data_IF_473065081073
#
_entry.id   IF_473065081073
#
_cell.length_a   1.000
_cell.length_b   1.000
_cell.length_c   1.000
_cell.angle_alpha   90.00
_cell.angle_beta   90.00
_cell.angle_gamma   90.00
#
_symmetry.space_group_name_H-M   'P 1'
#
loop_
_entity.id
_entity.type
_entity.pdbx_description
1 polymer ?
#
# COMPACT_ATOMS: atom_id res chain seq x y z
N UNK A 1 12.54 8.33 0.11
CA UNK A 1 11.57 8.87 -0.04
C UNK A 1 10.32 7.44 -0.31
N UNK A 2 9.82 7.31 0.12
CA UNK A 2 8.70 6.35 0.19
C UNK A 2 7.87 6.28 -0.91
N UNK A 3 8.72 5.13 -2.05
CA UNK A 3 7.79 5.31 -3.19
C UNK A 3 6.29 4.78 -3.32
N UNK A 4 5.84 5.31 -3.16
CA UNK A 4 4.32 5.27 -3.23
C UNK A 4 3.20 4.53 -4.70
N UNK A 5 3.97 5.73 -5.32
CA UNK A 5 2.82 5.28 -6.85
C UNK A 5 3.64 3.95 -7.62
N UNK A 6 5.37 3.42 -6.87
CA UNK A 6 5.79 2.15 -7.54
C UNK A 6 5.09 1.19 -6.74
N UNK A 7 4.92 1.41 -5.54
CA UNK A 7 3.75 0.54 -4.90
C UNK A 7 2.25 0.09 -5.55
N UNK A 8 1.95 1.24 -5.07
CA UNK A 8 0.43 0.84 -5.89
C UNK A 8 0.47 0.33 -7.29
N UNK A 9 1.32 0.82 -8.15
CA UNK A 9 1.40 0.05 -9.76
C UNK A 9 1.93 -1.85 -9.50
N UNK A 10 2.70 -1.79 -8.40
CA UNK A 10 3.22 -3.34 -8.06
C UNK A 10 1.67 -4.09 -8.04
N UNK A 11 0.71 -3.72 -6.92
CA UNK A 11 -0.05 -3.92 -6.10
C UNK A 11 -1.66 -4.48 -7.47
N UNK A 12 -1.36 -3.75 -8.53
CA UNK A 12 -2.06 -4.10 -9.51
C UNK A 12 -2.43 -2.73 -10.30
N UNK A 13 -2.86 -2.78 -11.66
CA UNK A 13 -3.12 -1.73 -12.55
C UNK A 13 -3.93 -0.24 -12.16
N UNK A 14 -2.93 0.46 -11.48
CA UNK A 14 -3.80 1.31 -10.90
C UNK A 14 -4.30 2.38 -12.61
N UNK A 15 -5.25 3.24 -12.18
CA UNK A 15 -5.70 4.01 -12.75
C UNK A 15 -5.49 5.22 -12.62
N UNK A 16 -5.82 5.22 -11.28
CA UNK A 16 -5.48 6.89 -10.41
C UNK A 16 -4.88 6.77 -9.17
N UNK A 17 -3.80 7.55 -9.61
CA UNK A 17 -3.15 8.18 -8.04
C UNK A 17 -3.71 9.62 -7.71
N UNK A 18 -3.88 10.05 -6.37
CA UNK A 18 -4.26 11.39 -6.15
C UNK A 18 -3.77 11.51 -4.63
N UNK A 19 -2.37 12.67 -4.53
CA UNK A 19 -2.29 13.12 -3.58
C UNK A 19 -3.65 13.44 -2.95
N UNK A 20 -4.21 13.66 -1.37
CA UNK A 20 -4.84 14.04 -0.97
C UNK A 20 -4.13 15.05 -0.09
N UNK A 21 -3.12 14.42 0.82
CA UNK A 21 -2.08 15.28 1.80
C UNK A 21 -0.65 14.61 1.89
N UNK A 22 0.22 15.33 2.18
CA UNK A 22 1.15 14.76 1.94
C UNK A 22 1.89 13.82 2.94
N UNK A 23 0.82 12.76 3.24
CA UNK A 23 0.65 11.71 3.80
C UNK A 23 -0.66 10.62 3.75
N UNK A 24 -1.19 11.05 2.64
CA UNK A 24 -2.39 10.48 2.20
C UNK A 24 -2.62 10.46 0.87
N UNK A 25 -2.84 9.43 0.33
CA UNK A 25 -3.33 9.46 -1.29
C UNK A 25 -4.45 8.27 -1.01
N UNK A 26 -5.11 9.16 -2.11
CA UNK A 26 -6.32 8.42 -3.07
C UNK A 26 -5.83 7.56 -4.05
N UNK A 27 -6.64 5.84 -4.23
CA UNK A 27 -6.01 5.86 -5.68
C UNK A 27 -7.21 4.44 -6.45
N UNK A 28 -7.26 4.55 -7.52
CA UNK A 28 -8.08 3.13 -7.97
C UNK A 28 -7.54 2.05 -9.11
N UNK A 29 -7.43 1.02 -9.07
CA UNK A 29 -7.03 0.28 -9.01
C UNK A 29 -7.98 -0.58 -10.06
N UNK A 30 -7.49 -1.19 -11.15
CA UNK A 30 -8.21 -2.13 -12.20
C UNK A 30 -8.04 -3.61 -11.68
N UNK A 31 -8.55 -4.48 -11.22
CA UNK A 31 -9.04 -5.84 -11.39
C UNK A 31 -10.14 -6.29 -12.24
N UNK A 32 -10.84 -7.65 -11.85
CA UNK A 32 -11.77 -8.05 -11.96
C UNK A 32 -13.09 -6.75 -11.91
N UNK A 33 -12.93 -6.02 -10.75
CA UNK A 33 -13.76 -5.13 -10.49
C UNK A 33 -12.99 -3.43 -10.73
N UNK A 34 -13.38 -2.44 -10.69
CA UNK A 34 -12.89 -1.16 -9.95
C UNK A 34 -12.82 -0.93 -8.63
N UNK A 35 -11.24 -1.09 -8.26
CA UNK A 35 -11.42 -1.08 -6.58
C UNK A 35 -10.72 0.45 -6.25
N UNK A 36 -11.16 1.27 -5.75
CA UNK A 36 -11.35 2.28 -4.75
C UNK A 36 -10.77 2.28 -3.33
N UNK A 37 -9.70 2.99 -3.01
CA UNK A 37 -8.96 2.94 -1.84
C UNK A 37 -8.46 4.25 -1.17
N UNK A 38 -7.84 3.98 0.04
CA UNK A 38 -6.95 5.54 0.39
C UNK A 38 -5.97 4.63 1.12
N UNK A 39 -4.27 5.05 0.47
CA UNK A 39 -2.99 4.85 1.75
C UNK A 39 -3.06 5.93 2.22
N UNK A 40 -2.42 5.76 3.52
CA UNK A 40 -2.61 6.99 4.54
C UNK A 40 -0.92 6.05 5.11
N UNK A 41 0.22 7.02 5.08
CA UNK A 41 1.52 6.84 5.74
C UNK A 41 1.21 7.45 7.41
N UNK A 42 1.62 6.42 8.42
CA UNK A 42 1.87 7.33 9.74
C UNK A 42 3.27 6.92 10.04
N UNK A 43 4.18 8.57 9.98
CA UNK A 43 5.51 7.97 10.20
C UNK A 43 5.69 7.69 11.92
N UNK A 44 6.58 7.13 12.73
CA UNK A 44 7.38 7.12 13.53
C UNK A 44 8.17 5.88 13.54
N UNK A 45 8.76 5.64 14.99
CA UNK A 45 9.87 4.84 14.61
C UNK A 45 9.87 3.64 13.95
N UNK A 46 8.70 3.11 14.09
CA UNK A 46 8.40 2.05 12.98
C UNK A 46 6.92 3.25 12.18
N UNK A 47 7.35 3.19 10.89
CA UNK A 47 6.28 3.68 9.97
C UNK A 47 5.51 3.01 9.56
N UNK A 48 3.73 3.11 9.74
CA UNK A 48 3.03 2.28 9.20
C UNK A 48 2.66 2.94 7.92
N UNK A 49 2.05 2.10 7.02
CA UNK A 49 1.57 2.26 5.70
C UNK A 49 0.27 1.57 5.54
N UNK A 50 -1.07 2.25 5.83
CA UNK A 50 -2.20 1.83 5.82
C UNK A 50 -3.11 1.46 4.70
N UNK A 51 -3.09 0.85 3.95
CA UNK A 51 -4.48 0.69 3.47
C UNK A 51 -5.57 0.32 2.92
N UNK A 52 -6.15 1.04 2.94
CA UNK A 52 -7.99 1.20 3.30
C UNK A 52 -8.79 0.46 1.58
N UNK A 53 -8.98 0.01 1.21
CA UNK A 53 -10.04 -0.42 0.37
C UNK A 53 -11.41 0.03 0.97
N UNK A 54 -12.42 0.40 -0.38
CA UNK A 54 -13.70 0.47 0.28
C UNK A 54 -14.37 -0.75 0.87
N UNK A 55 -15.09 -0.51 2.04
CA UNK A 55 -16.10 -1.41 2.63
C UNK A 55 -16.47 -2.08 1.68
N UNK A 56 -16.97 -3.51 1.03
CA UNK A 56 -16.25 -4.82 1.98
C UNK A 56 -14.76 -5.42 2.02
N UNK A 57 -14.15 -4.40 0.91
CA UNK A 57 -13.11 -4.83 0.28
C UNK A 57 -12.22 -5.59 0.77
N UNK A 58 -11.17 -4.54 2.12
CA UNK A 58 -10.37 -4.76 2.91
C UNK A 58 -9.79 -3.78 3.56
N UNK A 59 -8.32 -4.29 4.58
CA UNK A 59 -7.09 -2.96 4.71
C UNK A 59 -6.18 -3.61 4.87
N UNK A 60 -5.24 -3.26 4.43
CA UNK A 60 -3.45 -3.92 4.22
C UNK A 60 -3.19 -2.90 4.83
N UNK A 61 -2.14 -3.75 5.75
CA UNK A 61 -0.81 -2.59 6.42
C UNK A 61 0.37 -3.68 5.79
N UNK A 62 1.45 -2.32 6.31
CA UNK A 62 2.85 -2.26 6.05
C UNK A 62 3.98 -1.49 7.29
N UNK A 63 4.11 -2.32 7.82
CA UNK A 63 5.32 -2.11 8.94
C UNK A 63 6.78 -1.85 8.76
N UNK A 64 7.22 -0.73 8.59
CA UNK A 64 8.12 -0.42 8.43
C UNK A 64 9.43 0.19 9.43
N UNK A 65 10.60 0.34 9.60
CA UNK A 65 11.63 0.40 10.78
C UNK A 65 13.28 0.02 10.07
N UNK A 66 13.67 1.35 9.93
CA UNK A 66 15.44 1.16 8.99
C UNK A 66 15.81 0.67 8.11
N UNK A 67 14.51 0.68 6.75
CA UNK A 67 14.56 0.10 5.43
C UNK A 67 14.20 -1.55 6.00
N UNK A 68 13.60 -1.98 6.69
CA UNK A 68 13.21 -3.11 6.62
C UNK A 68 11.93 -3.01 7.01
N UNK A 69 10.76 -3.95 6.00
CA UNK A 69 9.47 -4.55 6.14
C UNK A 69 9.65 -5.22 7.61
N UNK A 70 9.02 -4.89 8.55
CA UNK A 70 8.84 -6.08 9.48
C UNK A 70 7.49 -6.65 9.75
N UNK A 71 6.54 -5.75 9.08
CA UNK A 71 5.19 -6.76 9.05
C UNK A 71 4.26 -6.47 7.67
N UNK A 72 3.88 -7.30 7.27
CA UNK A 72 3.31 -6.95 5.84
C UNK A 72 1.60 -7.82 5.87
N UNK A 73 0.90 -7.56 6.02
CA UNK A 73 -0.41 -7.98 6.43
C UNK A 73 -2.26 -7.24 5.66
N UNK A 74 -3.06 -8.01 5.40
CA UNK A 74 -3.98 -7.48 4.91
C UNK A 74 -5.03 -8.58 5.09
N UNK A 75 -6.23 -7.68 5.64
CA UNK A 75 -7.64 -8.35 6.24
C UNK A 75 -8.97 -8.07 5.66
N UNK A 76 -10.06 -8.79 5.33
CA UNK A 76 -11.05 -8.57 4.04
C UNK A 76 -11.61 -9.54 3.51
N UNK A 77 -12.39 -9.85 2.28
CA UNK A 77 -12.65 -9.88 0.98
C UNK A 77 -12.04 -10.94 0.32
N UNK A 78 -11.14 -9.54 -0.09
CA UNK A 78 -10.22 -9.78 -1.51
C UNK A 78 -8.80 -10.52 -0.32
N UNK A 79 -8.83 -10.69 0.55
CA UNK A 79 -7.33 -11.22 1.20
C UNK A 79 -6.52 -12.18 0.52
N UNK A 80 -6.99 -13.44 -0.02
CA UNK A 80 -6.56 -14.57 -1.36
C UNK A 80 -5.70 -13.63 -2.44
N UNK A 81 -6.17 -12.33 -2.80
CA UNK A 81 -5.50 -11.64 -3.86
C UNK A 81 -4.67 -10.64 -3.33
N UNK A 82 -5.09 -9.88 -2.60
CA UNK A 82 -4.25 -8.90 -2.03
C UNK A 82 -2.98 -8.95 -1.49
N UNK A 83 -3.32 -10.00 0.05
CA UNK A 83 -1.92 -10.55 1.26
C UNK A 83 -0.80 -10.55 0.45
N UNK A 84 -1.09 -11.56 -0.84
CA UNK A 84 0.61 -12.16 -1.60
C UNK A 84 1.18 -10.64 -2.24
N UNK A 85 0.33 -9.87 -2.60
CA UNK A 85 0.57 -8.92 -3.57
C UNK A 85 1.55 -7.46 -2.66
N UNK A 86 0.71 -7.14 -1.45
CA UNK A 86 1.09 -6.54 -0.08
C UNK A 86 2.28 -6.92 0.03
N UNK A 87 2.80 -7.92 0.58
CA UNK A 87 3.61 -8.48 1.12
C UNK A 87 5.26 -8.71 -0.03
N UNK A 88 4.42 -8.56 -1.24
CA UNK A 88 5.86 -8.95 -2.45
C UNK A 88 6.30 -7.25 -2.67
N UNK A 89 5.15 -6.64 -2.79
CA UNK A 89 5.04 -5.66 -3.74
C UNK A 89 5.80 -4.46 -2.19
N UNK A 90 5.37 -4.86 -0.70
CA UNK A 90 6.29 -3.77 0.14
C UNK A 90 7.66 -3.99 0.19
N UNK A 91 8.68 -3.99 -0.88
CA UNK A 91 9.61 -3.91 -0.88
C UNK A 91 9.86 -2.99 -1.49
N UNK A 92 9.20 -2.11 -2.49
CA UNK A 92 9.41 -1.08 -3.24
C UNK A 92 9.76 -0.33 -2.23
N UNK A 93 8.75 -0.27 -0.93
CA UNK A 93 8.69 0.94 -0.35
C UNK A 93 10.29 1.26 0.90
N UNK A 94 11.12 0.36 0.81
CA UNK A 94 12.33 0.65 1.37
C UNK A 94 13.54 0.52 0.40
N UNK A 95 12.99 0.53 -1.14
CA UNK A 95 14.04 0.26 -2.17
C UNK A 95 14.80 1.70 -2.14
N UNK A 96 14.63 2.98 -1.66
CA UNK A 96 15.17 3.98 -1.99
C UNK A 96 16.00 4.80 -0.96
N UNK A 97 16.45 4.34 -0.17
CA UNK A 97 17.49 4.65 1.10
C UNK A 97 18.74 4.23 0.61
N UNK A 98 19.25 3.68 -0.47
CA UNK A 98 20.34 2.93 -0.69
C UNK A 98 21.00 3.71 -2.15
N UNK A 99 20.69 5.04 -2.43
CA UNK A 99 22.64 6.17 -2.77
C UNK A 99 22.68 7.31 -2.31
#
# INVERSE_FOLDING_TARGET
>A
MIDIDGFLRCMGKTVEVKKVSDLVWSFKMRDAIMLSGTLKVNPGIVTEIEIRFRSPDGIGTVKITKGTVIEASYDGILSHQFKPKIVSCSKILISKELT
#
